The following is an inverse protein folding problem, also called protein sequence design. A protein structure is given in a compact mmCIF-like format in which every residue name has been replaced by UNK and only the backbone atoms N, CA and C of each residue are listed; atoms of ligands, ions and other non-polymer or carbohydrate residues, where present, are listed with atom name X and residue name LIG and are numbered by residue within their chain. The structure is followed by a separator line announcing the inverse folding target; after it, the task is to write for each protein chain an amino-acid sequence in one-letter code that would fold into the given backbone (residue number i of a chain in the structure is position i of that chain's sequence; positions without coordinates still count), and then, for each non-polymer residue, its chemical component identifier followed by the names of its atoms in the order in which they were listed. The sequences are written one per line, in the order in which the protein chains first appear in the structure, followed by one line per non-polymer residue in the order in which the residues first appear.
data_IF_210297656491
#
_entry.id   IF_210297656491
#
_cell.length_a   1.000
_cell.length_b   1.000
_cell.length_c   1.000
_cell.angle_alpha   90.00
_cell.angle_beta   90.00
_cell.angle_gamma   90.00
#
_symmetry.space_group_name_H-M   'P 1'
#
loop_
_entity.id
_entity.type
_entity.pdbx_description
1 polymer ?
#
# COMPACT_ATOMS: atom_id res chain seq x y z
N UNK A 1 -0.25 -0.80 -16.12
CA UNK A 1 0.39 -1.03 -14.81
C UNK A 1 0.10 0.27 -14.04
N UNK A 2 1.12 1.39 -14.14
CA UNK A 2 0.52 2.68 -13.53
C UNK A 2 -1.32 3.03 -13.17
N UNK A 3 -1.89 2.90 -14.45
CA UNK A 3 -3.42 3.17 -14.52
C UNK A 3 -4.01 2.09 -13.63
N UNK A 4 -3.78 0.55 -13.28
CA UNK A 4 -3.87 -0.41 -12.67
C UNK A 4 -4.06 -0.10 -11.30
N UNK A 5 -3.02 0.52 -11.12
CA UNK A 5 -2.84 1.19 -9.34
C UNK A 5 -3.49 2.47 -9.34
N UNK A 6 -3.80 3.02 -9.82
CA UNK A 6 -4.94 4.53 -9.67
C UNK A 6 -6.06 3.69 -9.64
N UNK A 7 -6.71 2.59 -10.50
CA UNK A 7 -8.11 2.67 -10.60
C UNK A 7 -8.04 1.33 -8.98
N UNK A 8 -7.17 0.60 -9.22
CA UNK A 8 -7.63 -0.22 -7.97
C UNK A 8 -7.43 -0.10 -6.39
N UNK A 9 -7.34 1.70 -6.73
CA UNK A 9 -7.40 2.35 -5.29
C UNK A 9 -8.00 3.91 -5.72
N UNK A 10 -9.52 3.79 -6.31
CA UNK A 10 -9.68 4.69 -7.62
C UNK A 10 -10.00 5.79 -6.14
N UNK A 11 -9.96 7.08 -6.67
CA UNK A 11 -9.97 8.43 -5.98
C UNK A 11 -11.67 8.58 -6.69
N UNK A 12 -12.12 9.62 -5.76
CA UNK A 12 -13.65 10.05 -6.10
C UNK A 12 -13.37 10.76 -7.70
N UNK A 13 -14.55 10.71 -8.19
CA UNK A 13 -15.97 9.75 -8.52
C UNK A 13 -15.79 8.15 -9.12
N UNK A 14 -14.98 7.83 -8.89
CA UNK A 14 -14.80 6.42 -9.72
C UNK A 14 -14.56 5.49 -7.91
N UNK A 15 -15.19 5.84 -7.65
CA UNK A 15 -15.55 4.68 -5.90
C UNK A 15 -16.74 3.94 -6.48
N UNK A 16 -16.08 2.62 -5.67
CA UNK A 16 -17.12 1.55 -5.71
C UNK A 16 -16.95 0.51 -6.80
N UNK A 17 -18.04 -0.52 -7.47
CA UNK A 17 -17.95 -1.13 -7.90
C UNK A 17 -17.31 -0.68 -9.28
N UNK A 18 -16.95 0.39 -9.99
CA UNK A 18 -16.59 0.73 -11.54
C UNK A 18 -15.41 1.03 -11.49
N UNK A 19 -14.64 1.72 -10.50
CA UNK A 19 -13.18 1.87 -10.38
C UNK A 19 -13.14 0.21 -10.02
N UNK A 20 -13.17 -0.50 -9.12
CA UNK A 20 -12.59 -1.40 -9.14
C UNK A 20 -12.73 -2.12 -10.58
N UNK A 21 -13.73 -2.22 -11.28
CA UNK A 21 -13.60 -3.28 -12.10
C UNK A 21 -12.86 -2.71 -13.51
N UNK A 22 -12.89 -1.62 -13.40
CA UNK A 22 -11.64 -0.67 -14.19
C UNK A 22 -10.21 -1.07 -13.74
N UNK A 23 -9.85 -1.24 -12.94
CA UNK A 23 -9.10 -1.67 -12.12
C UNK A 23 -8.22 -3.30 -12.72
N UNK A 24 -9.47 -4.56 -12.62
CA UNK A 24 -9.15 -5.53 -13.06
C UNK A 24 -9.58 -5.85 -14.54
N UNK A 25 -10.55 -4.93 -15.35
CA UNK A 25 -10.51 -4.83 -16.55
C UNK A 25 -8.62 -4.54 -17.59
N UNK A 26 -8.18 -3.21 -16.58
CA UNK A 26 -7.10 -3.03 -17.00
C UNK A 26 -5.91 -3.96 -16.96
N UNK A 27 -5.86 -5.12 -16.27
CA UNK A 27 -4.93 -6.08 -15.80
C UNK A 27 -5.13 -6.64 -17.71
N UNK A 28 -6.46 -7.01 -17.65
CA UNK A 28 -6.44 -8.05 -19.05
C UNK A 28 -6.14 -7.07 -20.68
N UNK A 29 -6.57 -6.00 -19.90
CA UNK A 29 -5.91 -5.23 -21.30
C UNK A 29 -4.44 -5.14 -21.46
N UNK A 30 -4.04 -5.06 -20.04
CA UNK A 30 -2.13 -4.84 -20.40
C UNK A 30 -1.46 -6.33 -20.63
N UNK A 31 -2.41 -7.54 -20.34
CA UNK A 31 -1.87 -8.96 -20.96
C UNK A 31 -2.08 -8.90 -22.28
N UNK A 32 -3.04 -8.12 -23.07
CA UNK A 32 -3.60 -7.95 -24.73
C UNK A 32 -2.53 -6.98 -25.13
N UNK A 33 -2.38 -6.17 -24.43
CA UNK A 33 -1.14 -5.37 -25.28
C UNK A 33 0.17 -5.96 -24.80
N UNK A 34 0.60 -6.68 -23.68
CA UNK A 34 1.65 -7.44 -23.94
C UNK A 34 2.04 -8.51 -24.83
N UNK A 35 1.27 -9.36 -24.85
CA UNK A 35 0.95 -10.52 -26.04
C UNK A 35 0.76 -9.90 -27.45
N UNK A 36 0.27 -9.02 -27.98
CA UNK A 36 0.44 -8.40 -28.98
C UNK A 36 1.81 -7.86 -29.80
N UNK A 37 2.32 -7.39 -28.55
CA UNK A 37 3.99 -6.89 -28.30
C UNK A 37 4.89 -8.14 -28.27
N UNK A 38 4.41 -8.95 -28.20
CA UNK A 38 5.30 -10.62 -28.17
C UNK A 38 5.93 -10.00 -26.84
N UNK A 39 5.97 -9.40 -25.72
CA UNK A 39 6.74 -9.46 -24.37
C UNK A 39 6.52 -10.55 -23.27
N UNK A 40 5.71 -11.23 -23.76
CA UNK A 40 5.64 -12.16 -23.05
C UNK A 40 6.76 -13.38 -22.75
N UNK A 41 6.81 -13.75 -21.94
CA UNK A 41 7.79 -14.91 -22.08
C UNK A 41 8.02 -16.04 -20.59
N UNK A 42 7.86 -17.21 -20.39
CA UNK A 42 7.80 -17.52 -19.27
C UNK A 42 9.22 -18.65 -18.92
N UNK A 43 9.71 -18.29 -17.87
CA UNK A 43 11.13 -19.36 -17.90
C UNK A 43 10.79 -20.69 -17.00
N UNK A 44 11.21 -22.22 -17.03
CA UNK A 44 10.56 -22.94 -16.07
C UNK A 44 10.70 -22.85 -15.20
N UNK A 45 11.37 -21.85 -14.19
CA UNK A 45 10.71 -21.45 -12.69
C UNK A 45 10.01 -20.88 -12.45
N UNK A 46 9.27 -20.15 -13.41
CA UNK A 46 8.48 -18.81 -13.41
C UNK A 46 7.10 -19.61 -13.22
N UNK A 47 6.86 -21.01 -14.33
CA UNK A 47 5.56 -21.70 -14.38
C UNK A 47 5.49 -22.49 -13.35
N UNK A 48 6.60 -23.30 -12.65
CA UNK A 48 6.84 -23.98 -11.52
C UNK A 48 6.07 -22.93 -10.25
N UNK A 49 6.40 -21.64 -9.82
CA UNK A 49 5.99 -20.77 -9.14
C UNK A 49 4.12 -20.83 -9.57
N UNK A 50 3.85 -20.24 -10.77
CA UNK A 50 2.64 -19.69 -11.67
C UNK A 50 1.48 -20.82 -11.24
N UNK A 51 2.38 -22.57 -11.13
CA UNK A 51 1.23 -23.49 -11.40
C UNK A 51 1.08 -23.89 -9.78
N UNK A 52 2.43 -23.90 -8.87
CA UNK A 52 2.25 -23.67 -7.31
C UNK A 52 0.96 -22.41 -6.81
N UNK A 53 0.86 -20.92 -7.52
CA UNK A 53 0.13 -19.99 -6.93
C UNK A 53 -1.28 -20.39 -7.97
N UNK A 54 -1.25 -21.30 -8.91
CA UNK A 54 -2.88 -21.94 -9.59
C UNK A 54 -3.54 -22.87 -8.65
N UNK A 55 -2.15 -23.58 -7.81
CA UNK A 55 -3.14 -24.24 -7.11
C UNK A 55 -3.90 -23.55 -5.69
N UNK A 56 -2.67 -22.72 -5.10
CA UNK A 56 -3.00 -22.25 -4.05
C UNK A 56 -3.84 -21.18 -3.60
N UNK A 57 -4.04 -20.46 -4.55
CA UNK A 57 -4.63 -19.24 -4.87
C UNK A 57 -6.02 -19.70 -5.41
N UNK A 58 -6.19 -20.18 -6.30
CA UNK A 58 -7.37 -20.28 -6.89
C UNK A 58 -7.96 -21.55 -6.84
N UNK A 59 -7.31 -23.58 -6.89
CA UNK A 59 -8.06 -24.14 -6.68
C UNK A 59 -8.47 -24.43 -5.71
N UNK A 60 -7.28 -24.63 -4.40
CA UNK A 60 -8.10 -25.11 -3.05
C UNK A 60 -8.79 -23.78 -2.46
N UNK A 61 -9.43 -22.52 -2.87
CA UNK A 61 -10.19 -21.32 -2.32
C UNK A 61 -11.49 -21.92 -3.16
N UNK A 62 -11.25 -22.46 -4.44
CA UNK A 62 -12.62 -22.99 -4.91
C UNK A 62 -13.83 -23.83 -3.96
N UNK A 63 -13.04 -24.49 -3.34
CA UNK A 63 -13.54 -25.57 -2.48
C UNK A 63 -14.38 -25.19 -0.93
N UNK A 64 -14.13 -23.45 -1.16
CA UNK A 64 -14.72 -22.79 -0.07
C UNK A 64 -15.46 -21.46 -0.94
N UNK A 65 -14.96 -20.69 -1.16
CA UNK A 65 -15.49 -19.74 -1.97
C UNK A 65 -14.63 -18.45 -3.07
N UNK A 66 -15.01 -19.27 -4.19
CA UNK A 66 -13.97 -18.70 -5.05
C UNK A 66 -13.72 -17.04 -5.07
N UNK A 67 -12.87 -16.33 -5.06
CA UNK A 67 -12.58 -15.14 -5.60
C UNK A 67 -12.09 -14.70 -6.23
N UNK A 68 -12.85 -13.53 -7.07
CA UNK A 68 -12.86 -13.76 -8.54
C UNK A 68 -11.42 -12.87 -8.74
N UNK A 69 -10.36 -11.76 -7.62
CA UNK A 69 -9.71 -10.91 -7.50
C UNK A 69 -8.02 -11.91 -7.64
N UNK A 70 -8.27 -13.35 -7.35
CA UNK A 70 -7.29 -14.05 -7.22
C UNK A 70 -6.68 -14.18 -8.59
N UNK A 71 -7.77 -14.27 -9.41
CA UNK A 71 -6.82 -14.82 -10.95
C UNK A 71 -6.48 -13.67 -11.46
N UNK A 72 -7.09 -12.08 -11.10
CA UNK A 72 -6.26 -11.10 -11.23
C UNK A 72 -4.91 -11.41 -10.69
N UNK A 73 -4.81 -11.24 -9.66
CA UNK A 73 -3.25 -11.42 -9.08
C UNK A 73 -2.92 -11.86 -9.43
N UNK A 74 -2.74 -13.66 -9.59
CA UNK A 74 -1.81 -14.29 -10.29
C UNK A 74 -1.41 -13.98 -11.94
N UNK A 75 -2.30 -13.33 -12.37
CA UNK A 75 -1.90 -12.55 -13.93
C UNK A 75 -1.13 -11.37 -14.26
N UNK A 76 -1.46 -10.69 -12.71
CA UNK A 76 -0.23 -9.66 -12.94
C UNK A 76 1.02 -9.94 -12.27
N UNK A 77 0.86 -11.29 -11.48
CA UNK A 77 2.56 -11.98 -11.16
C UNK A 77 3.07 -12.01 -12.16
N UNK A 78 2.33 -12.51 -13.41
CA UNK A 78 2.56 -13.25 -14.55
C UNK A 78 3.20 -12.11 -15.41
N UNK A 79 2.59 -11.28 -15.26
CA UNK A 79 2.91 -9.89 -16.21
C UNK A 79 4.03 -9.03 -15.56
N UNK A 80 3.96 -9.30 -14.28
CA UNK A 80 5.24 -7.97 -13.58
C UNK A 80 6.64 -9.20 -13.95
N UNK A 81 6.20 -10.24 -14.19
CA UNK A 81 7.67 -10.96 -14.74
C UNK A 81 8.39 -10.56 -15.72
N UNK A 82 7.45 -9.87 -16.45
CA UNK A 82 7.67 -9.52 -18.11
C UNK A 82 8.12 -8.19 -18.16
N UNK A 83 8.13 -7.14 -16.80
CA UNK A 83 8.24 -6.01 -16.86
C UNK A 83 9.78 -5.79 -17.30
N UNK A 84 10.39 -5.21 -18.15
CA UNK A 84 11.81 -4.46 -17.87
C UNK A 84 11.63 -3.36 -17.34
N UNK A 85 12.65 -2.78 -16.86
CA UNK A 85 13.38 -1.79 -16.17
C UNK A 85 13.24 -0.36 -16.46
N UNK A 86 13.13 -0.47 -17.56
CA UNK A 86 12.95 1.18 -18.23
C UNK A 86 11.16 0.73 -17.81
N UNK A 87 10.53 0.44 -18.35
CA UNK A 87 8.63 0.43 -18.26
C UNK A 87 8.08 0.68 -17.04
N UNK A 88 9.43 -0.34 -15.74
CA UNK A 88 9.04 -0.64 -14.34
C UNK A 88 9.35 1.13 -13.88
N UNK A 89 10.54 1.60 -13.95
CA UNK A 89 10.95 2.80 -13.77
C UNK A 89 9.57 4.37 -14.44
N UNK A 90 9.45 3.88 -15.61
CA UNK A 90 8.23 4.54 -16.23
C UNK A 90 7.10 4.93 -15.53
N UNK A 91 6.55 3.51 -15.05
CA UNK A 91 5.40 3.36 -14.03
C UNK A 91 5.66 4.07 -12.92
N UNK A 92 7.00 3.75 -12.43
CA UNK A 92 6.97 4.62 -10.53
C UNK A 92 6.99 6.54 -10.95
N UNK A 93 7.33 6.78 -12.08
CA UNK A 93 7.64 8.32 -12.40
C UNK A 93 5.96 8.12 -12.87
N UNK A 94 5.00 7.84 -13.70
CA UNK A 94 3.63 7.95 -13.72
C UNK A 94 3.09 7.79 -12.17
N UNK A 95 2.77 6.85 -11.45
CA UNK A 95 2.39 6.97 -10.28
C UNK A 95 2.61 8.33 -9.40
N UNK A 96 4.00 8.49 -8.78
CA UNK A 96 4.49 10.06 -8.36
C UNK A 96 3.81 11.13 -9.18
N UNK A 97 3.46 11.12 -10.36
CA UNK A 97 2.79 12.14 -10.92
C UNK A 97 1.37 11.98 -10.62
N UNK A 98 0.97 11.02 -10.77
CA UNK A 98 -0.89 10.83 -10.20
C UNK A 98 -0.88 11.40 -9.14
N UNK A 99 -0.12 10.64 -7.98
CA UNK A 99 -0.17 11.39 -6.46
C UNK A 99 -0.04 13.00 -6.44
N UNK A 100 1.66 13.51 -6.97
CA UNK A 100 1.17 14.34 -6.95
C UNK A 100 0.29 15.63 -7.50
N UNK A 101 -0.22 15.08 -8.41
CA UNK A 101 -1.71 16.33 -8.98
C UNK A 101 -2.68 16.01 -7.60
N UNK A 102 -2.73 14.92 -7.97
CA UNK A 102 -4.05 14.63 -6.68
C UNK A 102 -4.13 15.26 -5.27
N UNK A 103 -2.93 15.02 -4.61
CA UNK A 103 -2.29 15.67 -3.64
C UNK A 103 -2.17 17.32 -3.67
N UNK A 104 -1.79 17.69 -4.67
CA UNK A 104 -1.38 19.12 -5.11
C UNK A 104 -2.56 19.85 -5.41
N UNK A 105 -3.71 19.36 -5.48
CA UNK A 105 -5.07 20.08 -5.49
C UNK A 105 -5.97 20.18 -4.69
N UNK A 106 -5.53 18.74 -3.84
CA UNK A 106 -6.71 18.56 -2.95
C UNK A 106 -6.17 19.13 -1.46
N UNK A 107 -5.19 19.08 -1.08
CA UNK A 107 -4.89 19.66 0.11
C UNK A 107 -4.66 21.32 0.34
N UNK A 108 -4.82 22.07 -0.50
CA UNK A 108 -4.58 23.33 -0.63
C UNK A 108 -6.26 23.49 -0.52
N UNK A 109 -6.80 22.78 -1.27
CA UNK A 109 -8.57 23.15 -0.88
C UNK A 109 -8.73 22.42 0.85
N UNK A 110 -8.42 21.40 1.13
CA UNK A 110 -8.63 20.75 2.27
C UNK A 110 -8.48 21.56 3.22
N UNK A 111 -7.21 22.26 3.57
CA UNK A 111 -6.71 22.97 4.43
C UNK A 111 -7.52 24.83 4.57
N UNK A 112 -7.94 24.89 3.19
CA UNK A 112 -9.01 26.14 3.06
C UNK A 112 -10.05 25.91 3.89
N UNK A 113 -10.94 24.67 3.67
CA UNK A 113 -12.02 24.45 3.87
C UNK A 113 -11.74 24.09 5.67
N UNK A 114 -11.04 23.75 6.47
CA UNK A 114 -10.87 23.83 7.85
C UNK A 114 -10.31 25.21 8.47
N UNK A 115 -9.56 25.99 7.89
CA UNK A 115 -8.82 27.08 8.23
C UNK A 115 -9.74 28.43 8.00
N UNK A 116 -10.23 28.93 6.93
CA UNK A 116 -10.71 29.87 6.17
C UNK A 116 -12.63 29.84 5.77
N UNK A 117 -12.53 29.07 5.12
CA UNK A 117 -13.83 28.76 4.68
C UNK A 117 -14.57 27.70 4.39
N UNK A 118 -15.43 27.01 4.69
CA UNK A 118 -16.30 25.88 4.50
C UNK A 118 -16.85 25.76 3.35
N UNK A 119 -16.34 24.91 2.61
CA UNK A 119 -16.58 25.02 1.33
C UNK A 119 -18.00 23.69 1.26
N UNK A 120 -18.90 23.87 0.61
CA UNK A 120 -20.09 23.38 0.06
C UNK A 120 -19.99 21.54 0.06
N UNK A 121 -20.89 21.08 1.00
CA UNK A 121 -20.47 19.52 0.69
C UNK A 121 -21.68 19.46 -0.25
N UNK A 122 -20.99 18.32 -1.33
CA UNK A 122 -22.11 17.91 -2.67
C UNK A 122 -22.85 16.82 -2.84
N UNK A 123 -22.80 16.10 -1.18
CA UNK A 123 -23.18 15.23 -0.79
C UNK A 123 -22.52 14.10 -0.12
N UNK A 124 -23.21 12.97 0.38
CA UNK A 124 -22.55 11.65 0.99
C UNK A 124 -22.31 10.55 0.15
N UNK A 125 -21.27 10.07 0.33
CA UNK A 125 -20.93 8.97 -0.20
C UNK A 125 -21.03 7.51 0.93
N UNK A 126 -21.48 6.51 0.36
CA UNK A 126 -21.72 5.49 1.13
C UNK A 126 -20.70 4.49 0.66
N UNK A 127 -20.03 4.08 1.54
CA UNK A 127 -19.35 2.84 1.16
C UNK A 127 -19.58 1.29 1.70
N UNK A 128 -20.16 1.86 2.91
CA UNK A 128 -20.55 0.62 3.91
C UNK A 128 -20.83 -0.77 4.12
N UNK A 129 -21.65 -1.16 2.83
CA UNK A 129 -21.81 -2.37 1.71
C UNK A 129 -20.93 -3.37 1.56
N UNK A 130 -19.82 -2.03 0.70
CA UNK A 130 -18.51 -2.52 0.06
C UNK A 130 -17.58 -2.92 1.07
N UNK A 131 -17.55 -2.22 2.21
CA UNK A 131 -16.36 -2.15 3.22
C UNK A 131 -16.63 -3.53 4.18
N UNK A 132 -18.10 -3.35 4.76
CA UNK A 132 -19.06 -4.68 5.87
C UNK A 132 -18.95 -3.39 6.80
N UNK A 133 -19.03 -1.99 6.66
CA UNK A 133 -18.81 -1.32 8.24
C UNK A 133 -19.17 0.41 8.00
N UNK A 134 -19.68 0.94 8.95
CA UNK A 134 -19.58 2.20 8.51
C UNK A 134 -18.99 3.36 7.96
N UNK A 135 -18.89 3.56 6.48
CA UNK A 135 -17.82 4.31 6.19
C UNK A 135 -18.56 5.05 5.05
N UNK A 136 -19.02 6.16 5.67
CA UNK A 136 -19.79 7.12 4.88
C UNK A 136 -19.05 8.78 4.98
N UNK A 137 -18.89 9.32 4.09
CA UNK A 137 -18.20 10.35 3.55
C UNK A 137 -18.88 11.71 3.27
N UNK A 138 -18.60 12.66 3.40
CA UNK A 138 -18.92 14.19 2.86
C UNK A 138 -17.99 14.41 1.94
N UNK A 139 -18.82 14.64 1.02
CA UNK A 139 -18.12 14.93 -0.59
C UNK A 139 -17.82 16.55 -1.01
N UNK A 140 -16.56 16.73 -0.74
CA UNK A 140 -16.32 18.35 -1.67
C UNK A 140 -15.52 18.63 -3.04
N UNK A 141 -15.93 17.68 -3.56
CA UNK A 141 -15.24 17.05 -5.34
C UNK A 141 -13.34 17.39 -5.56
N UNK A 142 -12.73 18.34 -4.39
CA UNK A 142 -11.46 18.36 -4.19
C UNK A 142 -10.80 17.59 -2.80
N UNK A 143 -11.61 17.58 -2.36
CA UNK A 143 -11.54 16.44 -1.19
C UNK A 143 -12.59 15.72 -0.66
N UNK A 144 -12.51 14.55 0.44
CA UNK A 144 -13.56 13.75 0.82
C UNK A 144 -13.04 13.98 2.78
N UNK A 145 -14.29 13.84 3.33
CA UNK A 145 -14.15 13.67 4.80
C UNK A 145 -14.76 12.66 4.74
N UNK A 146 -14.11 11.62 6.29
CA UNK A 146 -15.11 10.60 6.94
C UNK A 146 -16.47 11.43 7.80
N UNK A 147 -17.25 11.17 7.62
CA UNK A 147 -18.96 11.87 7.95
C UNK A 147 -19.13 10.98 9.41
N UNK A 148 -18.27 10.01 10.11
CA UNK A 148 -18.43 9.16 10.90
C UNK A 148 -17.46 9.66 12.38
N UNK A 149 -16.18 10.23 11.97
CA UNK A 149 -15.37 10.86 12.79
C UNK A 149 -15.98 12.04 13.45
N UNK A 150 -15.28 12.57 14.56
CA UNK A 150 -15.05 13.28 15.27
C UNK A 150 -14.08 14.36 15.01
N UNK A 151 -13.01 14.33 14.05
CA UNK A 151 -12.32 14.69 14.07
C UNK A 151 -11.07 14.46 11.83
N UNK A 152 -10.77 15.37 11.95
CA UNK A 152 -10.27 15.54 10.35
C UNK A 152 -8.83 15.01 10.28
N UNK A 153 -8.86 13.94 9.30
CA UNK A 153 -7.77 13.77 8.10
C UNK A 153 -7.84 14.31 7.06
N UNK A 154 -6.66 14.18 6.38
CA UNK A 154 -6.76 14.78 5.17
C UNK A 154 -6.68 12.92 4.21
N UNK A 155 -7.95 12.62 3.41
CA UNK A 155 -8.16 11.84 2.96
C UNK A 155 -7.92 11.75 1.30
N UNK A 156 -7.34 13.20 0.63
CA UNK A 156 -7.52 13.92 -0.10
C UNK A 156 -8.64 13.44 -1.68
N UNK A 157 -8.19 12.85 -2.16
CA UNK A 157 -9.61 11.60 -2.73
C UNK A 157 -10.14 10.33 -2.57
N UNK A 158 -9.37 9.90 -2.04
CA UNK A 158 -9.39 8.43 -1.60
C UNK A 158 -10.15 8.00 -0.81
N UNK A 159 -10.66 6.75 -0.44
CA UNK A 159 -11.52 6.04 0.58
C UNK A 159 -10.44 6.06 1.61
N UNK A 160 -9.65 5.59 1.57
CA UNK A 160 -8.61 5.36 2.77
C UNK A 160 -7.33 6.31 3.07
N UNK A 161 -7.21 7.10 4.10
CA UNK A 161 -5.81 7.60 4.57
C UNK A 161 -4.28 7.10 4.55
N UNK A 162 -4.80 5.54 5.02
CA UNK A 162 -3.57 4.75 5.22
C UNK A 162 -3.63 3.74 3.62
N UNK A 163 -4.62 3.96 2.89
CA UNK A 163 -4.24 3.80 1.14
C UNK A 163 -2.92 4.28 0.65
N UNK A 164 -3.81 5.86 0.43
CA UNK A 164 -2.82 7.72 0.29
C UNK A 164 -1.20 6.94 0.80
N UNK A 165 -1.35 6.66 1.95
CA UNK A 165 0.04 6.76 3.31
C UNK A 165 0.69 5.68 2.93
N UNK A 166 0.26 4.42 2.65
CA UNK A 166 1.40 3.48 2.17
C UNK A 166 1.85 3.50 0.56
N UNK A 167 1.31 4.13 -0.15
CA UNK A 167 1.59 4.12 -1.95
C UNK A 167 2.36 5.15 -1.84
N UNK A 168 2.32 5.96 -1.15
CA UNK A 168 2.95 7.25 -0.91
C UNK A 168 4.69 7.41 -0.91
N UNK A 169 4.41 6.47 0.74
CA UNK A 169 5.65 5.65 1.31
C UNK A 169 6.61 4.70 0.52
N UNK A 170 5.79 4.25 -0.20
CA UNK A 170 6.86 3.54 -1.22
C UNK A 170 7.29 4.37 -2.53
N UNK A 171 6.46 4.91 -2.82
CA UNK A 171 6.94 6.25 -4.03
C UNK A 171 8.06 6.84 -3.65
N UNK A 172 8.09 7.05 -2.18
CA UNK A 172 9.37 8.53 -2.02
C UNK A 172 10.30 7.25 -1.49
N UNK A 173 9.90 6.21 -0.94
CA UNK A 173 11.53 4.92 -1.06
C UNK A 173 11.77 5.14 -2.27
N UNK A 174 11.03 4.63 -3.58
CA UNK A 174 11.62 4.14 -5.05
C UNK A 174 11.85 5.17 -5.96
N UNK A 175 11.48 6.86 -5.39
CA UNK A 175 12.02 7.75 -5.75
C UNK A 175 13.42 8.28 -5.19
N UNK A 176 14.24 7.24 -3.93
CA UNK A 176 15.21 7.85 -3.27
C UNK A 176 15.06 8.74 -2.13
N UNK A 177 14.02 9.28 -1.90
CA UNK A 177 14.16 10.76 -1.11
C UNK A 177 14.31 11.72 -1.80
N UNK A 178 14.39 11.38 -3.12
CA UNK A 178 14.94 12.95 -4.02
C UNK A 178 14.04 14.34 -3.98
N UNK A 179 14.14 14.72 -2.37
CA UNK A 179 13.35 16.12 -2.56
C UNK A 179 13.85 17.62 -3.32
N UNK A 180 14.73 17.32 -4.38
CA UNK A 180 14.97 17.87 -5.25
C UNK A 180 13.98 17.87 -6.76
N UNK A 181 12.95 16.82 -6.80
CA UNK A 181 11.78 16.58 -6.93
C UNK A 181 11.18 17.33 -6.53
N UNK A 182 10.09 18.22 -6.90
CA UNK A 182 8.57 18.75 -6.16
C UNK A 182 7.89 17.64 -6.24
N UNK A 183 7.30 16.84 -6.87
CA UNK A 183 6.37 15.50 -6.44
C UNK A 183 6.72 14.95 -5.11
N UNK A 184 8.19 14.51 -4.76
CA UNK A 184 8.06 14.15 -3.78
C UNK A 184 8.18 15.40 -2.39
N UNK A 185 8.50 16.12 -2.61
CA UNK A 185 7.93 17.31 -1.62
C UNK A 185 6.49 17.32 -1.19
N UNK A 186 5.55 17.52 -2.43
CA UNK A 186 4.07 17.78 -1.95
C UNK A 186 3.59 16.44 -1.52
N UNK A 187 3.80 15.03 -1.98
CA UNK A 187 3.72 13.92 -1.82
C UNK A 187 3.68 13.58 0.29
N UNK A 188 5.37 14.29 0.96
CA UNK A 188 5.60 14.07 2.07
C UNK A 188 4.80 14.98 2.56
N UNK A 189 4.69 16.43 2.19
CA UNK A 189 3.96 17.07 3.16
C UNK A 189 2.58 16.66 2.74
N UNK A 190 2.02 16.52 2.15
CA UNK A 190 0.54 15.82 1.92
C UNK A 190 -0.30 14.78 3.14
N UNK A 191 0.91 13.71 2.83
CA UNK A 191 0.68 12.61 3.41
C UNK A 191 1.50 12.59 4.48
N UNK A 192 1.72 14.14 5.89
CA UNK A 192 1.79 14.47 6.86
C UNK A 192 0.72 14.46 7.82
N UNK A 193 -0.92 15.16 6.87
CA UNK A 193 -1.65 15.19 6.88
C UNK A 193 -2.49 14.14 6.85
N UNK A 194 -2.59 12.88 6.30
CA UNK A 194 -3.03 11.42 6.37
C UNK A 194 -3.30 11.54 7.78
N UNK A 195 -2.48 11.69 8.64
CA UNK A 195 -1.93 10.69 9.96
C UNK A 195 -1.79 9.12 9.95
N UNK A 196 -1.21 8.77 9.09
CA UNK A 196 -0.95 7.73 8.91
C UNK A 196 0.19 7.08 9.29
N UNK A 197 -0.27 5.89 10.34
CA UNK A 197 0.56 5.55 11.11
C UNK A 197 2.04 4.62 10.43
N UNK A 198 1.62 3.88 9.34
CA UNK A 198 2.09 3.24 8.33
C UNK A 198 2.98 3.70 7.16
N UNK A 199 2.65 5.03 6.64
CA UNK A 199 3.22 6.46 6.28
C UNK A 199 3.98 6.73 6.93
N UNK A 200 3.99 7.29 7.93
CA UNK A 200 5.64 7.55 9.16
C UNK A 200 6.29 6.70 9.45
N UNK A 201 6.08 5.19 8.92
CA UNK A 201 6.78 3.96 10.12
C UNK A 201 7.60 3.64 8.99
N UNK A 202 6.97 3.82 7.60
CA UNK A 202 7.72 3.23 6.71
C UNK A 202 8.60 4.13 5.67
N UNK A 203 8.13 5.57 6.08
CA UNK A 203 8.60 6.51 5.77
C UNK A 203 10.30 6.84 6.70
N UNK A 204 10.07 6.71 7.99
CA UNK A 204 11.00 7.00 9.12
C UNK A 204 11.77 6.05 8.99
N UNK A 205 11.38 4.77 8.71
CA UNK A 205 12.36 3.34 8.70
C UNK A 205 13.51 3.50 7.38
N UNK A 206 12.51 3.94 6.16
CA UNK A 206 12.48 3.61 4.85
C UNK A 206 13.83 4.91 4.80
N UNK A 207 13.77 6.32 5.26
CA UNK A 207 14.93 7.45 5.11
C UNK A 207 15.98 7.32 6.02
N UNK A 208 15.56 6.72 6.85
CA UNK A 208 17.11 6.30 7.78
C UNK A 208 17.61 5.32 7.57
N UNK A 209 17.18 4.04 6.86
CA UNK A 209 17.84 3.17 6.14
C UNK A 209 18.55 3.30 4.72
N UNK A 210 18.32 4.29 3.61
CA UNK A 210 18.85 5.01 2.66
C UNK A 210 19.89 5.74 3.00
N UNK A 211 19.98 6.35 4.27
CA UNK A 211 20.95 7.63 4.99
C UNK A 211 21.82 6.79 5.92
N UNK A 212 21.85 5.86 6.23
CA UNK A 212 22.63 4.93 6.66
C UNK A 212 23.62 3.89 5.59
N UNK A 213 24.03 4.80 4.71
CA UNK A 213 25.01 4.44 3.67
C UNK A 213 26.30 4.94 4.37
N UNK A 214 26.14 6.07 5.03
CA UNK A 214 27.75 6.72 5.48
C UNK A 214 26.56 7.07 6.92
N UNK A 215 27.52 7.78 8.02
CA UNK A 215 27.49 8.31 9.70
C UNK A 215 27.30 9.48 9.23
N UNK A 216 27.73 10.24 8.37
CA UNK A 216 27.35 11.97 8.38
C UNK A 216 25.63 12.24 7.93
N UNK A 217 25.44 11.25 6.75
CA UNK A 217 23.87 11.01 6.55
C UNK A 217 22.78 10.87 7.18
N UNK A 218 23.53 9.82 8.12
CA UNK A 218 22.72 9.02 8.86
C UNK A 218 22.37 10.22 9.96
N UNK A 219 23.49 10.69 10.85
CA UNK A 219 23.07 11.38 11.67
C UNK A 219 22.63 12.84 11.20
N UNK A 220 22.63 13.50 9.98
CA UNK A 220 21.86 14.63 9.42
C UNK A 220 20.54 14.48 9.07
N UNK A 221 20.10 13.16 8.50
CA UNK A 221 18.85 12.33 8.39
C UNK A 221 17.86 12.25 10.08
N UNK A 222 18.65 11.75 11.11
CA UNK A 222 18.73 12.14 12.56
C UNK A 222 18.08 13.40 13.20
N UNK A 223 18.74 14.06 12.50
CA UNK A 223 18.47 15.80 13.22
C UNK A 223 17.56 16.39 12.01
N UNK A 224 17.12 16.28 10.86
CA UNK A 224 15.97 16.28 10.19
C UNK A 224 15.07 15.85 10.51
N UNK A 225 14.76 14.48 10.94
CA UNK A 225 13.72 14.12 11.54
C UNK A 225 13.23 14.29 12.86
N UNK A 226 14.54 14.74 13.90
CA UNK A 226 13.79 15.23 14.95
C UNK A 226 13.14 16.87 14.93
N UNK A 227 13.96 17.24 14.33
CA UNK A 227 13.49 18.79 13.75
C UNK A 227 11.74 18.73 13.53
N UNK A 228 11.58 17.97 12.38
CA UNK A 228 10.50 17.89 11.23
C UNK A 228 9.42 16.99 12.54
N UNK A 229 9.84 16.33 13.08
CA UNK A 229 8.75 15.34 14.36
C UNK A 229 8.66 17.08 15.38
N UNK A 230 9.44 17.36 15.96
CA UNK A 230 9.08 18.76 16.85
C UNK A 230 8.67 19.70 16.43
N UNK A 231 8.69 20.12 15.43
CA UNK A 231 7.81 21.07 14.72
C UNK A 231 6.35 20.41 14.52
N UNK A 232 5.70 19.12 14.32
CA UNK A 232 4.57 18.97 14.12
C UNK A 232 3.83 18.27 15.38
N UNK A 233 4.92 17.95 16.29
CA UNK A 233 4.63 17.81 17.79
C UNK A 233 4.42 19.32 18.44
N UNK A 234 4.75 20.06 17.75
CA UNK A 234 4.78 21.34 18.42
C UNK A 234 3.31 21.93 17.76
N UNK A 235 3.36 22.27 16.14
CA UNK A 235 2.23 22.77 15.73
C UNK A 235 1.17 21.81 15.92
N UNK A 236 0.82 20.38 16.10
CA UNK A 236 -0.51 19.77 16.20
C UNK A 236 -0.38 19.45 17.79
N UNK A 237 0.43 19.42 18.95
CA UNK A 237 0.05 19.01 20.06
C UNK A 237 -1.72 19.39 20.47
N UNK A 238 -2.49 20.27 19.72
CA UNK A 238 -3.91 20.54 20.02
C UNK A 238 -5.08 19.62 18.95
N UNK A 239 -4.35 18.79 17.32
CA UNK A 239 -5.04 18.37 17.04
C UNK A 239 -5.54 17.08 17.53
N UNK A 240 -7.10 16.79 17.67
CA UNK A 240 -7.31 15.59 17.99
C UNK A 240 -7.20 14.69 17.11
N UNK A 241 -7.07 15.20 15.55
CA UNK A 241 -6.50 13.78 14.54
C UNK A 241 -5.50 13.58 15.04
N UNK A 242 -4.59 14.31 14.83
CA UNK A 242 -2.69 13.83 15.31
C UNK A 242 -2.52 12.85 16.58
N UNK A 243 -3.21 13.59 17.56
CA UNK A 243 -3.47 13.01 18.83
C UNK A 243 -3.95 11.79 19.08
N UNK A 244 -4.95 11.61 18.13
CA UNK A 244 -5.73 9.69 18.32
C UNK A 244 -4.87 9.06 17.33
N UNK A 245 -4.80 9.33 16.24
CA UNK A 245 -4.36 9.19 15.24
C UNK A 245 -2.52 8.01 15.13
N UNK A 246 -1.97 9.01 15.95
CA UNK A 246 -0.30 9.02 16.49
C UNK A 246 -0.08 9.23 17.43
N UNK A 247 -0.10 10.65 17.97
CA UNK A 247 0.24 10.03 19.85
C UNK A 247 -0.20 8.82 20.74
N UNK A 248 -1.52 8.52 20.62
CA UNK A 248 -2.14 7.71 21.32
C UNK A 248 -1.70 6.52 20.93
N UNK A 249 -1.09 6.34 19.84
CA UNK A 249 -0.69 5.04 18.96
C UNK A 249 0.91 5.28 19.36
N UNK A 250 1.23 5.91 19.50
CA UNK A 250 3.05 5.95 20.19
C UNK A 250 3.29 5.92 21.21
N UNK A 251 2.07 6.11 22.11
CA UNK A 251 2.14 5.49 23.80
C UNK A 251 2.11 4.44 24.79
N UNK A 252 1.24 3.21 23.46
CA UNK A 252 0.91 2.22 23.97
C UNK A 252 2.56 0.99 22.67
N UNK A 253 3.07 1.22 22.84
CA UNK A 253 4.36 0.66 21.87
C UNK A 253 4.34 -0.90 22.21
N UNK A 254 3.35 -1.91 21.59
CA UNK A 254 3.24 -3.49 21.95
C UNK A 254 3.33 -4.17 21.03
N UNK A 255 3.48 -5.07 20.98
CA UNK A 255 2.61 -6.38 19.93
C UNK A 255 0.92 -6.38 19.89
N UNK A 256 0.76 -5.82 21.01
CA UNK A 256 -0.72 -5.81 21.51
C UNK A 256 -1.48 -4.68 20.06
N UNK A 257 -0.49 -4.12 19.35
CA UNK A 257 -1.54 -3.72 18.71
C UNK A 257 -1.06 -3.68 16.83
N UNK A 258 -0.58 -4.91 17.09
CA UNK A 258 -1.20 -5.55 15.67
C UNK A 258 -2.69 -6.25 16.20
N UNK A 259 -2.25 -7.17 17.37
CA UNK A 259 -3.44 -7.79 17.36
C UNK A 259 -4.80 -6.56 17.63
N UNK A 260 -4.46 -5.32 18.18
CA UNK A 260 -5.63 -3.93 18.35
C UNK A 260 -5.81 -3.92 16.56
N UNK A 261 -5.24 -4.40 15.42
CA UNK A 261 -6.16 -4.01 14.17
C UNK A 261 -6.60 -5.55 13.68
N UNK A 262 -6.49 -6.66 14.60
CA UNK A 262 -7.39 -7.73 14.33
C UNK A 262 -8.48 -7.60 15.40
N UNK A 263 -9.83 -8.10 15.08
CA UNK A 263 -10.89 -8.33 15.87
C UNK A 263 -10.67 -8.95 16.82
N UNK A 264 -11.27 -8.73 18.08
CA UNK A 264 -10.85 -9.79 18.78
C UNK A 264 -11.63 -11.30 19.37
N UNK A 265 -12.48 -11.05 18.32
CA UNK A 265 -12.68 -12.34 18.02
C UNK A 265 -11.64 -13.26 17.07
N UNK A 266 -11.19 -12.51 16.58
CA UNK A 266 -10.09 -13.17 15.46
C UNK A 266 -8.64 -13.23 16.18
N UNK A 267 -8.36 -12.81 17.26
CA UNK A 267 -7.02 -13.00 18.23
C UNK A 267 -7.31 -13.98 18.99
N UNK A 268 -8.66 -14.14 19.60
CA UNK A 268 -8.60 -15.51 20.27
C UNK A 268 -9.03 -16.95 19.41
N UNK A 269 -9.63 -17.21 18.35
CA UNK A 269 -9.60 -17.49 17.18
C UNK A 269 -8.08 -18.18 16.88
N UNK A 270 -7.12 -17.18 17.00
CA UNK A 270 -5.76 -17.05 16.08
C UNK A 270 -4.73 -17.86 17.04
N UNK A 271 -5.33 -17.77 18.53
CA UNK A 271 -4.50 -18.61 19.46
C UNK A 271 -4.67 -20.40 19.17
N UNK A 272 -5.59 -20.73 18.91
CA UNK A 272 -6.26 -21.94 18.84
C UNK A 272 -5.64 -22.67 17.40
N UNK A 273 -5.88 -21.50 16.40
CA UNK A 273 -5.58 -21.84 14.79
C UNK A 273 -4.15 -22.08 14.40
N UNK A 274 -3.31 -21.20 15.60
CA UNK A 274 -1.73 -21.57 15.22
C UNK A 274 -1.32 -22.69 15.66
N UNK A 275 -2.07 -23.57 16.53
CA UNK A 275 -1.59 -25.13 17.20
C UNK A 275 -2.51 -26.06 16.44
N UNK A 276 -3.10 -25.56 15.63
CA UNK A 276 -3.70 -26.40 15.06
C UNK A 276 -2.79 -26.92 13.48
N UNK A 277 -3.51 -28.13 12.66
CA UNK A 277 -2.98 -28.49 11.51
C UNK A 277 -3.61 -27.09 10.23
N UNK A 278 -4.98 -27.32 10.64
CA UNK A 278 -5.46 -26.09 9.60
C UNK A 278 -4.73 -24.78 9.61
N UNK A 279 -3.72 -24.71 10.33
CA UNK A 279 -2.80 -23.49 9.93
C UNK A 279 -1.49 -23.67 8.60
N UNK A 280 -2.06 -24.91 7.90
CA UNK A 280 -0.89 -24.86 6.90
C UNK A 280 -1.67 -24.59 5.76
N UNK A 281 -2.68 -24.83 5.64
CA UNK A 281 -3.71 -24.80 4.23
C UNK A 281 -4.42 -23.85 4.32
N UNK A 282 -4.60 -23.30 5.18
CA UNK A 282 -5.74 -22.20 5.96
C UNK A 282 -7.61 -22.84 5.81
N UNK A 283 -8.23 -21.90 6.52
CA UNK A 283 -9.24 -22.35 6.69
C UNK A 283 -10.42 -21.84 5.43
N UNK A 284 -10.06 -21.03 4.42
CA UNK A 284 -10.67 -20.39 2.99
C UNK A 284 -10.93 -18.91 3.39
N UNK A 285 -11.42 -18.28 2.30
CA UNK A 285 -11.50 -16.65 1.85
C UNK A 285 -13.16 -16.51 2.41
N UNK A 286 -14.02 -17.31 2.78
CA UNK A 286 -15.36 -16.87 3.29
C UNK A 286 -15.34 -17.13 5.06
N UNK A 287 -13.90 -17.80 5.55
CA UNK A 287 -13.96 -18.35 6.76
C UNK A 287 -14.37 -17.17 7.93
N UNK A 288 -13.94 -16.38 7.89
CA UNK A 288 -13.58 -14.78 8.32
C UNK A 288 -15.33 -14.50 8.73
N UNK A 289 -15.53 -13.84 7.26
CA UNK A 289 -16.98 -13.28 7.16
C UNK A 289 -18.01 -14.14 7.47
N UNK A 290 -17.53 -15.72 7.53
CA UNK A 290 -19.17 -16.14 7.51
C UNK A 290 -18.73 -16.94 9.35
N UNK A 291 -17.97 -16.87 9.82
CA UNK A 291 -17.62 -17.63 11.58
C UNK A 291 -16.88 -16.38 12.76
N UNK A 292 -16.44 -15.44 12.20
CA UNK A 292 -15.83 -14.60 13.05
C UNK A 292 -16.76 -13.22 13.15
N UNK A 293 -17.25 -12.60 13.71
CA UNK A 293 -17.95 -11.42 14.00
C UNK A 293 -16.80 -10.25 14.37
N UNK A 294 -16.30 -9.38 13.72
CA UNK A 294 -14.97 -8.64 13.41
C UNK A 294 -13.82 -8.36 12.58
N UNK A 295 -13.62 -7.43 11.83
CA UNK A 295 -12.69 -7.27 10.90
C UNK A 295 -11.44 -7.00 11.61
N UNK A 296 -10.37 -8.19 11.20
CA UNK A 296 -9.43 -7.80 11.16
C UNK A 296 -8.33 -7.86 10.00
N UNK A 297 -7.93 -6.18 9.97
CA UNK A 297 -7.42 -6.14 8.73
C UNK A 297 -5.76 -6.19 9.03
N UNK A 298 -5.04 -7.46 9.46
CA UNK A 298 -3.77 -7.51 9.64
C UNK A 298 -3.35 -9.17 8.76
N UNK A 299 -1.94 -9.38 8.95
CA UNK A 299 -1.65 -10.00 8.17
C UNK A 299 -2.37 -11.52 8.65
N UNK A 300 -2.99 -11.45 10.00
CA UNK A 300 -3.64 -12.89 10.59
C UNK A 300 -4.67 -13.88 9.42
N UNK A 301 -5.45 -12.27 9.10
CA UNK A 301 -6.44 -12.46 7.92
C UNK A 301 -5.95 -13.48 7.03
N UNK A 302 -4.53 -13.10 6.12
CA UNK A 302 -4.25 -14.00 5.14
C UNK A 302 -3.63 -15.31 5.42
N UNK A 303 -3.14 -14.98 6.67
CA UNK A 303 -2.86 -16.62 7.02
C UNK A 303 -3.96 -17.22 7.31
N UNK A 304 -4.91 -17.26 8.42
CA UNK A 304 -6.05 -17.60 8.11
C UNK A 304 -7.23 -18.08 6.77
N UNK A 305 -7.28 -17.35 5.66
CA UNK A 305 -7.48 -17.27 4.86
C UNK A 305 -6.91 -18.73 3.06
N UNK A 306 -5.44 -18.56 3.77
CA UNK A 306 -4.45 -19.25 2.99
C UNK A 306 -3.61 -19.81 3.05
N UNK A 307 -3.17 -19.79 4.91
CA UNK A 307 -2.51 -20.53 5.58
C UNK A 307 -1.07 -20.12 5.29
N UNK A 308 0.27 -21.11 5.94
CA UNK A 308 1.54 -21.03 6.11
C UNK A 308 2.13 -20.86 4.98
N UNK A 309 1.58 -22.23 3.44
CA UNK A 309 1.83 -22.23 2.47
C UNK A 309 1.87 -21.11 1.52
N UNK A 310 0.34 -20.38 1.52
CA UNK A 310 -0.42 -19.43 1.16
C UNK A 310 1.16 -18.33 1.53
N UNK A 311 1.47 -17.83 2.45
CA UNK A 311 2.18 -17.25 3.14
C UNK A 311 3.34 -17.06 2.36
N UNK A 312 4.26 -18.41 2.97
CA UNK A 312 5.58 -18.85 2.41
C UNK A 312 5.42 -18.56 0.70
N UNK A 313 4.15 -19.02 -0.04
CA UNK A 313 4.35 -18.75 -1.60
C UNK A 313 4.25 -17.32 -1.57
N UNK A 314 3.53 -16.32 -0.79
CA UNK A 314 3.40 -15.00 -1.33
C UNK A 314 5.30 -14.29 -1.48
N UNK A 315 5.53 -14.61 -0.32
CA UNK A 315 6.90 -14.13 -0.15
C UNK A 315 7.73 -15.11 -0.97
N UNK A 316 7.45 -15.98 -1.32
CA UNK A 316 8.44 -16.70 -2.60
C UNK A 316 8.35 -15.72 -3.81
N UNK A 317 7.17 -15.36 -4.06
CA UNK A 317 6.73 -14.82 -4.93
C UNK A 317 7.47 -13.69 -5.26
N UNK A 318 7.15 -12.96 -4.61
CA UNK A 318 8.11 -11.44 -3.87
C UNK A 318 9.54 -11.27 -4.34
N UNK A 319 10.23 -12.52 -3.74
CA UNK A 319 11.50 -12.75 -4.11
C UNK A 319 11.69 -12.96 -5.44
N UNK A 320 10.85 -13.69 -5.89
CA UNK A 320 11.48 -13.92 -7.39
C UNK A 320 11.08 -12.54 -8.06
N UNK A 321 10.30 -11.97 -7.96
CA UNK A 321 10.47 -10.39 -8.70
C UNK A 321 11.65 -9.92 -8.78
N UNK A 322 12.19 -10.06 -7.63
CA UNK A 322 13.29 -9.42 -7.83
C UNK A 322 15.05 -9.44 -8.35
N UNK A 323 14.52 -8.83 -9.62
CA UNK A 323 15.81 -9.20 -10.88
C UNK A 323 16.86 -9.02 -10.60
N UNK A 324 17.18 -7.86 -9.64
CA UNK A 324 18.57 -8.14 -8.61
C UNK A 324 18.43 -7.26 -7.52
N UNK A 325 19.34 -8.38 -6.42
CA UNK A 325 19.50 -7.67 -5.49
C UNK A 325 20.44 -6.36 -4.79
N UNK A 326 20.12 -5.52 -3.89
CA UNK A 326 21.22 -4.48 -3.59
C UNK A 326 20.81 -3.82 -2.56
N UNK A 327 21.27 -3.39 -1.33
CA UNK A 327 21.07 -2.69 -0.50
C UNK A 327 19.40 -1.93 -0.24
N UNK A 328 19.05 -1.26 -1.26
CA UNK A 328 18.00 -0.28 -1.42
C UNK A 328 17.02 -1.60 -1.80
N UNK A 329 17.05 -2.31 -2.68
CA UNK A 329 16.05 -3.60 -3.16
C UNK A 329 16.12 -4.04 -1.67
N UNK A 330 16.97 -4.37 -1.15
CA UNK A 330 16.37 -5.30 0.26
C UNK A 330 15.85 -4.44 1.42
N UNK A 331 16.27 -3.12 1.49
CA UNK A 331 15.58 -2.28 2.23
C UNK A 331 13.78 -2.14 2.25
N UNK A 332 13.77 -2.08 1.15
CA UNK A 332 12.00 -1.67 0.17
C UNK A 332 11.42 -3.23 0.36
N UNK A 333 12.59 -4.38 0.06
CA UNK A 333 11.27 -6.03 0.54
C UNK A 333 11.03 -6.16 2.32
N UNK A 334 12.20 -5.38 2.82
CA UNK A 334 11.90 -5.76 4.15
C UNK A 334 10.69 -4.81 4.73
N UNK A 335 10.35 -3.52 3.95
CA UNK A 335 9.54 -2.35 4.28
C UNK A 335 8.35 -2.93 3.91
N UNK A 336 7.83 -3.37 3.06
CA UNK A 336 7.42 -3.76 1.92
C UNK A 336 6.66 -5.04 2.84
N UNK A 337 6.92 -5.95 3.37
CA UNK A 337 6.59 -6.88 4.71
C UNK A 337 6.59 -6.40 5.69
N UNK A 338 6.79 -5.63 6.39
CA UNK A 338 6.39 -4.89 7.46
C UNK A 338 5.10 -4.17 7.35
N UNK A 339 4.91 -3.81 5.93
CA UNK A 339 3.24 -2.81 5.60
C UNK A 339 2.81 -4.11 5.90
N UNK A 340 2.70 -5.54 5.17
CA UNK A 340 1.96 -6.22 4.84
C UNK A 340 1.54 -7.06 6.46
N UNK A 341 2.40 -6.76 7.91
CA UNK A 341 2.15 -7.11 8.77
C UNK A 341 0.82 -6.68 8.88
N UNK A 342 0.95 -5.00 9.07
CA UNK A 342 0.10 -4.26 9.42
C UNK A 342 -1.69 -4.02 8.73
N UNK A 343 -1.25 -4.72 7.10
CA UNK A 343 -1.91 -4.86 6.46
C UNK A 343 -2.36 -5.55 5.03
N UNK A 344 -2.78 -6.70 5.02
CA UNK A 344 -3.40 -7.72 4.67
C UNK A 344 -3.30 -7.50 2.77
N UNK A 345 -2.68 -6.51 2.39
CA UNK A 345 -2.83 -5.82 1.02
C UNK A 345 -2.05 -6.51 -0.29
N UNK A 346 -0.79 -6.78 0.20
CA UNK A 346 0.63 -8.03 -0.94
C UNK A 346 -0.04 -8.63 -1.56
N UNK A 347 -0.60 -9.16 -1.28
CA UNK A 347 -1.80 -10.11 -1.98
C UNK A 347 -2.87 -9.41 -3.32
N UNK A 348 -2.18 -8.49 -3.72
CA UNK A 348 -3.36 -7.43 -4.83
C UNK A 348 -2.37 -7.03 -6.10
N UNK A 349 -2.55 -6.88 -6.89
CA UNK A 349 -2.26 -6.67 -8.65
C UNK A 349 -1.63 -5.16 -8.24
N UNK A 350 -2.03 -4.58 -7.75
CA UNK A 350 -1.29 -2.75 -7.42
C UNK A 350 -0.20 -2.75 -6.36
N UNK A 351 0.10 -3.80 -5.81
CA UNK A 351 0.67 -3.75 -4.69
C UNK A 351 1.82 -4.40 -5.63
N UNK A 352 1.60 -5.75 -5.95
CA UNK A 352 2.34 -6.52 -7.41
C UNK A 352 3.35 -5.38 -8.56
N UNK A 353 2.17 -4.14 -8.75
CA UNK A 353 2.80 -3.79 -9.81
C UNK A 353 3.97 -2.22 -9.17
N UNK A 354 3.50 -2.03 -8.39
CA UNK A 354 4.26 -0.83 -7.07
C UNK A 354 5.62 -1.69 -6.76
N UNK A 355 5.25 -2.43 -6.36
CA UNK A 355 6.67 -3.59 -6.13
C UNK A 355 7.38 -3.67 -7.17
N UNK A 356 7.33 -3.59 -8.13
CA UNK A 356 8.23 -3.64 -9.72
C UNK A 356 8.61 -2.68 -9.99
N UNK A 357 7.41 -1.27 -9.86
CA UNK A 357 7.77 -0.11 -10.37
C UNK A 357 8.68 0.30 -9.48
N UNK A 358 8.36 0.06 -8.37
CA UNK A 358 10.14 0.93 -7.06
C UNK A 358 11.29 -0.04 -7.46
N UNK A 359 10.71 -1.33 -7.19
CA UNK A 359 12.55 -1.99 -7.54
C UNK A 359 13.30 -2.25 -8.82
N UNK A 360 12.33 -1.52 -9.75
CA UNK A 360 13.00 -1.64 -10.85
C UNK A 360 13.70 -0.03 -10.70
N UNK A 361 13.48 0.91 -10.02
CA UNK A 361 13.71 2.27 -10.27
C UNK A 361 15.15 2.55 -9.46
N UNK A 362 15.10 1.61 -8.03
CA UNK A 362 16.45 1.10 -7.53
C UNK A 362 17.50 0.46 -8.18
N UNK A 363 17.46 -0.26 -9.07
CA UNK A 363 18.52 -0.72 -9.91
C UNK A 363 19.24 0.31 -10.90
N UNK A 364 19.03 1.78 -10.68
CA UNK A 364 19.53 2.35 -11.72
C UNK A 364 20.70 3.37 -10.94
N UNK A 365 21.98 2.25 -11.03
CA UNK A 365 22.95 2.91 -10.80
C UNK A 365 22.75 4.50 -10.59
N UNK A 366 23.03 6.02 -10.64
CA UNK A 366 23.66 6.99 -10.22
C UNK A 366 24.96 6.96 -11.25
N UNK A 367 24.50 6.30 -12.42
CA UNK A 367 26.06 6.30 -13.20
C UNK A 367 25.98 7.69 -14.17
N UNK A 368 25.45 8.94 -13.65
CA UNK A 368 26.12 10.09 -14.06
C UNK A 368 26.70 11.14 -13.42
N UNK A 369 27.37 10.90 -12.62
CA UNK A 369 28.83 11.53 -12.26
C UNK A 369 30.33 12.00 -12.92
N UNK A 370 31.06 11.30 -13.86
CA UNK A 370 31.93 10.76 -14.56
C UNK A 370 31.86 10.82 -16.07
N UNK A 371 31.45 11.74 -16.46
CA UNK A 371 32.26 12.37 -18.04
C UNK A 371 31.91 13.76 -18.14
N UNK A 372 32.60 14.38 -17.49
CA UNK A 372 32.94 15.50 -17.43
C UNK A 372 33.76 16.15 -17.47
N UNK A 373 35.34 16.13 -17.97
CA UNK A 373 36.42 16.41 -18.27
C UNK A 373 37.18 16.81 -19.65
#
# INVERSE_FOLDING_TARGET
MAFTVCMQNPIWPLWGIWGTWLGYSSVFLLYIIMQKNKQLSIRVSDLMILILMFFVFLIIPCFYAFRTSSLFIVLSYFLALNIDRINGKKTLDYISSFLYWVILVSLPAWLIHLNLFEFQNFGQLDLSEMKGAPYIYNNYILFVMDATRDYYRFYSVFDEPGVLGTLSAFVLYGNKYNFKRKENIVILIGCLFTYSMAFYMITLLGWLYQSAISFKRLIMSIVAIILVVGILVYFMADDQAFQQSVIERFTDVGLDRVEGRTGSNVNVFWDKYIASSDVFLGMGTSFINDNLSGFGNSYKRFVIEYGLIGTILLIVMYFHLVKRWNRLTLGFFVLFFLSFLQRPLAFSSWQIFVFIAVTSNLYIRLSSKNNVN
#
